data_IF_524077454634
#
_entry.id   IF_524077454634
#
_cell.length_a   1.000
_cell.length_b   1.000
_cell.length_c   1.000
_cell.angle_alpha   90.00
_cell.angle_beta   90.00
_cell.angle_gamma   90.00
#
_symmetry.space_group_name_H-M   'P 1'
#
loop_
_entity.id
_entity.type
_entity.pdbx_description
1 polymer ?
#
# COMPACT_ATOMS: atom_id res chain seq x y z
N UNK A 1 -25.03 36.82 -42.26
CA UNK A 1 -25.00 35.65 -43.08
C UNK A 1 -25.63 34.46 -42.39
N UNK A 2 -25.05 33.98 -40.87
CA UNK A 2 -25.81 32.95 -40.02
C UNK A 2 -27.21 33.25 -39.81
N UNK A 3 -27.30 34.50 -39.74
CA UNK A 3 -28.65 35.06 -38.66
C UNK A 3 -29.58 35.00 -39.72
N UNK A 4 -29.30 34.74 -41.23
CA UNK A 4 -30.37 35.04 -42.11
C UNK A 4 -31.17 33.12 -42.42
N UNK A 5 -30.29 32.16 -42.20
CA UNK A 5 -30.35 30.84 -42.21
C UNK A 5 -30.06 29.65 -42.09
N UNK A 6 -30.17 29.47 -40.85
CA UNK A 6 -30.21 28.56 -39.55
C UNK A 6 -30.04 26.81 -40.54
N UNK A 7 -29.95 26.63 -41.53
CA UNK A 7 -29.79 25.29 -42.32
C UNK A 7 -28.50 24.90 -42.40
N UNK A 8 -27.79 26.35 -43.00
CA UNK A 8 -26.20 26.01 -42.80
C UNK A 8 -25.23 25.96 -41.93
N UNK A 9 -25.38 25.64 -40.68
CA UNK A 9 -24.96 25.22 -39.76
C UNK A 9 -24.79 23.55 -39.85
N UNK A 10 -26.72 23.10 -40.30
CA UNK A 10 -26.62 21.60 -40.20
C UNK A 10 -26.20 21.04 -41.65
N UNK A 11 -25.94 21.72 -42.67
CA UNK A 11 -25.02 21.47 -43.76
C UNK A 11 -23.66 21.69 -43.40
N UNK A 12 -23.39 22.48 -42.81
CA UNK A 12 -21.85 22.13 -42.58
C UNK A 12 -21.09 21.11 -41.70
N UNK A 13 -22.20 21.20 -40.56
CA UNK A 13 -22.17 19.55 -39.75
C UNK A 13 -21.96 18.29 -40.45
N UNK A 14 -23.05 18.61 -41.30
CA UNK A 14 -23.16 17.16 -42.40
C UNK A 14 -21.63 16.90 -43.54
N UNK A 15 -20.96 18.03 -44.01
CA UNK A 15 -19.73 18.35 -44.61
C UNK A 15 -18.55 17.91 -43.48
N UNK A 16 -18.31 18.14 -41.94
CA UNK A 16 -17.57 18.11 -41.30
C UNK A 16 -16.88 19.62 -41.33
N UNK A 17 -17.44 20.70 -41.80
CA UNK A 17 -17.07 21.89 -41.37
C UNK A 17 -18.29 22.86 -40.64
N UNK A 18 -17.03 22.90 -39.50
CA UNK A 18 -18.15 23.80 -37.85
C UNK A 18 -17.82 25.07 -38.40
N UNK A 19 -18.99 26.17 -38.16
CA UNK A 19 -18.84 27.33 -38.18
C UNK A 19 -18.28 28.12 -36.71
N UNK A 20 -16.72 28.52 -36.66
CA UNK A 20 -16.53 28.60 -34.72
C UNK A 20 -16.32 30.16 -35.15
N UNK A 21 -16.22 30.76 -34.12
CA UNK A 21 -15.87 31.99 -33.06
C UNK A 21 -14.76 31.71 -33.40
N UNK A 22 -13.92 32.48 -33.02
CA UNK A 22 -12.32 32.06 -32.08
C UNK A 22 -12.49 31.92 -30.74
N UNK A 23 -13.38 32.39 -30.20
CA UNK A 23 -13.84 32.10 -28.70
C UNK A 23 -13.98 30.47 -28.51
N UNK A 24 -15.08 30.07 -29.39
CA UNK A 24 -15.66 28.43 -29.93
C UNK A 24 -14.53 27.58 -30.28
N UNK A 25 -13.51 28.00 -30.95
CA UNK A 25 -12.31 27.11 -31.66
C UNK A 25 -11.45 26.83 -30.14
N UNK A 26 -10.95 28.24 -29.36
CA UNK A 26 -10.50 28.29 -28.25
C UNK A 26 -10.96 27.04 -27.26
N UNK A 27 -12.23 27.13 -27.11
CA UNK A 27 -13.04 26.70 -26.09
C UNK A 27 -13.01 25.05 -26.76
N UNK A 28 -12.88 24.63 -27.79
CA UNK A 28 -12.66 23.12 -28.59
C UNK A 28 -11.60 22.80 -28.11
N UNK A 29 -10.20 23.51 -28.52
CA UNK A 29 -8.72 23.03 -28.20
C UNK A 29 -8.44 22.94 -26.55
N UNK A 30 -9.10 23.73 -25.83
CA UNK A 30 -9.34 23.36 -24.28
C UNK A 30 -9.81 22.01 -23.96
N UNK A 31 -11.23 21.63 -24.70
CA UNK A 31 -11.52 20.57 -24.17
C UNK A 31 -11.09 19.46 -24.88
N UNK A 32 -10.15 19.68 -26.00
CA UNK A 32 -9.12 18.50 -26.45
C UNK A 32 -8.02 18.54 -25.98
N UNK A 33 -7.11 19.41 -25.05
CA UNK A 33 -6.56 19.16 -24.04
C UNK A 33 -6.61 18.74 -22.65
N UNK A 34 -7.78 19.05 -22.51
CA UNK A 34 -7.93 18.62 -21.21
C UNK A 34 -8.45 17.12 -21.23
N UNK A 35 -8.74 16.35 -22.46
CA UNK A 35 -8.94 15.11 -22.54
C UNK A 35 -7.81 14.32 -23.14
N UNK A 36 -7.18 14.97 -23.69
CA UNK A 36 -5.51 14.28 -23.37
C UNK A 36 -4.92 14.32 -21.96
N UNK A 37 -5.33 15.08 -21.21
CA UNK A 37 -4.34 15.52 -19.94
C UNK A 37 -5.36 14.20 -19.13
N UNK A 38 -6.71 13.71 -19.09
CA UNK A 38 -7.47 13.03 -18.61
C UNK A 38 -7.16 11.48 -18.84
N UNK A 39 -6.56 11.09 -20.18
CA UNK A 39 -6.23 10.14 -20.81
C UNK A 39 -4.88 9.88 -20.11
N UNK A 40 -4.17 10.92 -19.98
CA UNK A 40 -2.79 10.91 -19.26
C UNK A 40 -2.69 10.39 -18.03
N UNK A 41 -3.66 10.80 -17.13
CA UNK A 41 -3.42 10.54 -16.09
C UNK A 41 -4.24 8.79 -15.63
N UNK A 42 -5.45 8.58 -16.56
CA UNK A 42 -5.86 7.19 -16.32
C UNK A 42 -4.68 6.60 -16.74
N UNK A 43 -4.06 6.62 -17.88
CA UNK A 43 -3.13 5.62 -17.88
C UNK A 43 -1.68 5.61 -17.01
N UNK A 44 -1.52 6.30 -16.43
CA UNK A 44 -0.45 6.51 -15.36
C UNK A 44 -1.20 5.79 -14.18
N UNK A 45 -2.58 6.14 -13.98
CA UNK A 45 -3.01 5.17 -12.69
C UNK A 45 -3.07 3.95 -12.97
N UNK A 46 -2.94 3.48 -13.96
CA UNK A 46 -3.48 1.90 -14.62
C UNK A 46 -1.80 1.61 -14.23
N UNK A 47 -0.73 2.19 -14.61
CA UNK A 47 0.64 1.42 -14.13
C UNK A 47 0.84 1.59 -13.04
N UNK A 48 0.66 2.72 -12.34
CA UNK A 48 0.99 2.43 -10.86
C UNK A 48 0.10 1.81 -9.69
N UNK A 49 -1.34 1.44 -10.21
CA UNK A 49 -2.01 -0.03 -9.88
C UNK A 49 -1.08 -1.15 -10.33
N UNK A 50 -0.70 -1.44 -11.25
CA UNK A 50 -0.08 -2.70 -11.99
C UNK A 50 1.05 -2.50 -11.41
N UNK A 51 2.13 -1.70 -11.23
CA UNK A 51 3.60 -1.51 -10.38
C UNK A 51 2.98 -2.22 -8.74
N UNK A 52 2.13 -1.02 -8.38
CA UNK A 52 1.58 -0.99 -7.07
C UNK A 52 1.50 -2.93 -6.46
N UNK A 53 0.59 -3.69 -7.14
CA UNK A 53 -0.24 -4.95 -7.22
C UNK A 53 1.42 -5.99 -7.37
N UNK A 54 2.61 -5.82 -8.23
CA UNK A 54 3.77 -6.39 -8.83
C UNK A 54 4.68 -6.21 -7.28
N UNK A 55 4.86 -5.14 -6.77
CA UNK A 55 5.45 -4.95 -5.31
C UNK A 55 4.55 -5.49 -4.35
N UNK A 56 3.60 -5.22 -3.97
CA UNK A 56 3.04 -6.29 -3.14
C UNK A 56 3.32 -7.64 -3.03
N UNK A 57 2.80 -8.10 -4.67
CA UNK A 57 3.32 -9.72 -4.75
C UNK A 57 4.95 -10.17 -3.92
N UNK A 58 5.55 -9.13 -4.43
CA UNK A 58 7.10 -9.66 -4.30
C UNK A 58 7.48 -9.40 -2.95
N UNK A 59 6.49 -8.25 -2.12
CA UNK A 59 6.66 -7.93 -0.62
C UNK A 59 6.52 -9.50 0.48
N UNK A 60 5.11 -9.77 -0.56
CA UNK A 60 4.25 -11.28 0.07
C UNK A 60 5.49 -12.05 0.30
N UNK A 61 6.60 -12.29 -0.77
CA UNK A 61 7.18 -13.24 -0.82
C UNK A 61 8.65 -13.25 -0.16
N UNK A 62 8.87 -11.65 -0.01
CA UNK A 62 10.08 -11.01 0.56
C UNK A 62 9.73 -11.86 1.78
N UNK A 63 8.93 -11.31 2.84
CA UNK A 63 8.47 -11.38 4.40
C UNK A 63 8.32 -13.25 4.55
N UNK A 64 7.66 -13.82 3.51
CA UNK A 64 7.95 -15.43 4.17
C UNK A 64 9.06 -15.98 3.98
N UNK A 65 9.99 -15.15 3.22
CA UNK A 65 11.88 -15.96 3.57
C UNK A 65 12.46 -15.37 4.64
N UNK A 66 11.77 -13.96 5.37
CA UNK A 66 12.02 -13.55 6.38
C UNK A 66 11.82 -14.24 7.75
N UNK A 67 10.31 -14.59 7.82
CA UNK A 67 9.81 -15.79 8.45
C UNK A 67 10.31 -17.01 8.51
N UNK A 68 10.77 -17.80 7.39
CA UNK A 68 11.93 -19.28 7.45
C UNK A 68 13.31 -18.94 7.97
N UNK A 69 13.68 -17.43 7.86
CA UNK A 69 15.13 -17.03 8.62
C UNK A 69 14.62 -16.98 9.97
N UNK A 70 13.88 -16.31 10.22
CA UNK A 70 13.53 -16.42 12.19
C UNK A 70 13.00 -17.35 12.55
N UNK A 71 12.46 -18.54 11.98
CA UNK A 71 12.29 -19.80 12.69
C UNK A 71 13.80 -20.80 12.37
N UNK A 72 14.49 -20.48 11.36
CA UNK A 72 15.62 -21.06 11.23
C UNK A 72 16.66 -20.19 12.45
N UNK A 73 16.54 -19.09 12.99
CA UNK A 73 17.69 -18.82 13.69
C UNK A 73 17.05 -19.03 15.55
N UNK A 74 15.98 -19.16 15.40
CA UNK A 74 15.35 -19.67 16.96
C UNK A 74 16.32 -20.90 17.06
N UNK A 75 15.43 -22.26 16.20
CA UNK A 75 16.17 -23.56 15.89
C UNK A 75 17.68 -23.67 16.45
N UNK A 76 18.49 -22.70 16.27
CA UNK A 76 20.14 -22.63 15.90
C UNK A 76 20.06 -22.12 17.40
N UNK A 77 19.42 -21.27 18.25
CA UNK A 77 19.65 -20.46 19.29
C UNK A 77 19.24 -21.58 20.01
N UNK A 78 18.14 -22.19 20.02
CA UNK A 78 17.81 -23.64 20.69
C UNK A 78 18.55 -24.63 20.57
N UNK A 79 19.19 -24.80 20.14
CA UNK A 79 20.42 -25.96 19.95
C UNK A 79 21.93 -25.67 20.20
N UNK A 80 22.02 -24.25 20.09
CA UNK A 80 23.52 -23.95 21.04
C UNK A 80 22.93 -23.77 22.29
N UNK A 81 21.84 -23.06 22.98
CA UNK A 81 21.56 -23.23 24.18
C UNK A 81 21.41 -24.95 24.87
N UNK A 82 21.12 -26.01 24.17
CA UNK A 82 21.35 -27.80 24.19
C UNK A 82 22.82 -27.61 24.82
N UNK A 83 23.56 -27.16 24.05
CA UNK A 83 24.83 -27.31 23.69
C UNK A 83 25.64 -27.03 25.07
N UNK A 84 25.14 -25.64 25.38
CA UNK A 84 26.09 -24.79 26.77
C UNK A 84 25.56 -25.62 27.50
N UNK A 85 24.34 -26.20 27.92
CA UNK A 85 23.68 -26.83 29.20
C UNK A 85 24.34 -28.32 29.26
N UNK A 86 24.12 -29.05 28.31
CA UNK A 86 25.39 -30.23 28.03
C UNK A 86 26.84 -30.47 28.52
N UNK A 87 27.39 -29.01 28.02
CA UNK A 87 28.73 -28.76 27.88
C UNK A 87 29.08 -28.48 29.94
N UNK A 88 28.04 -27.15 30.56
CA UNK A 88 27.69 -27.07 32.38
C UNK A 88 27.68 -28.46 32.77
N UNK A 89 26.64 -29.39 32.59
CA UNK A 89 25.94 -30.31 33.01
C UNK A 89 27.17 -31.57 33.08
N UNK A 90 27.72 -32.16 31.95
CA UNK A 90 28.86 -32.89 32.08
C UNK A 90 30.04 -32.67 31.87
N UNK A 91 30.55 -31.90 31.03
CA UNK A 91 31.38 -31.93 30.56
C UNK A 91 32.46 -30.96 31.69
N UNK A 92 31.89 -29.49 31.82
CA UNK A 92 32.58 -28.76 33.18
C UNK A 92 32.57 -29.62 34.45
N UNK A 93 31.47 -30.17 35.16
CA UNK A 93 31.10 -31.23 36.34
C UNK A 93 32.13 -32.10 36.10
N UNK A 94 32.47 -32.99 35.55
CA UNK A 94 33.47 -33.70 35.14
C UNK A 94 34.79 -33.00 35.35
N UNK A 95 35.42 -32.34 34.62
CA UNK A 95 36.29 -31.63 34.19
C UNK A 95 36.91 -31.24 35.85
N UNK A 96 35.61 -30.49 36.71
CA UNK A 96 36.23 -29.95 38.46
C UNK A 96 36.80 -31.01 38.61
N UNK A 97 35.81 -32.48 38.88
CA UNK A 97 36.30 -33.34 39.87
C UNK A 97 37.51 -33.99 39.37
N UNK A 98 38.26 -34.16 37.99
CA UNK A 98 39.45 -34.50 37.68
C UNK A 98 40.42 -33.61 37.87
N UNK A 99 40.50 -32.60 38.72
CA UNK A 99 40.99 -31.21 38.88
C UNK A 99 41.39 -31.45 40.54
N UNK A 100 40.13 -32.38 40.98
CA UNK A 100 40.14 -32.55 42.39
C UNK A 100 40.61 -33.36 42.97
N UNK A 101 40.71 -34.73 42.02
CA UNK A 101 41.28 -35.80 42.41
C UNK A 101 43.28 -35.64 41.71
N UNK A 102 43.49 -34.26 41.16
CA UNK A 102 44.89 -34.32 41.06
C UNK A 102 45.10 -34.90 39.88
N UNK A 103 44.17 -35.16 38.49
CA UNK A 103 44.39 -35.98 37.30
C UNK A 103 44.70 -34.76 36.54
N UNK A 104 44.74 -33.56 36.66
CA UNK A 104 44.99 -32.56 35.82
C UNK A 104 46.00 -31.25 36.68
N UNK A 105 46.58 -30.95 36.07
CA UNK A 105 47.46 -29.54 35.87
C UNK A 105 46.94 -28.29 34.73
N UNK A 106 46.54 -27.22 35.22
CA UNK A 106 46.24 -25.64 34.29
C UNK A 106 45.00 -25.29 34.89
N UNK A 107 44.89 -24.27 33.92
CA UNK A 107 43.85 -23.22 34.13
C UNK A 107 42.58 -23.81 33.86
N UNK A 108 41.10 -23.22 34.50
CA UNK A 108 39.71 -23.49 35.00
C UNK A 108 39.45 -23.41 33.46
N UNK A 109 38.94 -24.21 32.98
CA UNK A 109 37.91 -23.93 31.23
C UNK A 109 36.96 -23.03 31.34
N UNK A 110 36.96 -22.28 30.61
CA UNK A 110 35.99 -21.20 30.87
C UNK A 110 34.63 -21.52 30.68
N UNK A 111 33.31 -21.06 31.28
CA UNK A 111 32.11 -20.85 30.93
C UNK A 111 31.65 -20.35 29.91
N UNK A 112 30.62 -21.08 29.16
CA UNK A 112 30.04 -20.27 27.90
C UNK A 112 28.68 -19.56 28.42
N UNK A 113 28.27 -18.58 28.42
CA UNK A 113 27.03 -18.28 28.63
C UNK A 113 26.31 -18.39 27.86
N UNK A 114 24.94 -18.58 28.17
CA UNK A 114 23.46 -19.39 27.47
C UNK A 114 23.15 -17.62 26.65
N UNK A 115 22.60 -18.08 25.61
CA UNK A 115 21.54 -17.02 24.30
C UNK A 115 20.54 -16.84 25.06
N UNK A 116 19.36 -15.96 25.94
CA UNK A 116 18.42 -15.49 25.89
C UNK A 116 17.64 -14.96 25.37
N UNK A 117 18.13 -14.52 24.39
CA UNK A 117 17.61 -13.74 23.06
C UNK A 117 16.61 -14.08 22.14
N UNK A 118 15.12 -14.17 22.32
CA UNK A 118 14.39 -14.20 21.14
C UNK A 118 14.42 -12.97 20.20
N UNK A 119 14.25 -14.05 18.41
CA UNK A 119 14.08 -13.27 17.61
C UNK A 119 12.75 -12.12 17.69
N UNK A 120 13.23 -10.66 17.62
CA UNK A 120 12.19 -9.78 17.53
C UNK A 120 10.75 -9.78 16.37
N UNK A 121 9.61 -9.95 16.99
CA UNK A 121 8.53 -10.27 15.65
C UNK A 121 8.93 -8.90 15.35
N UNK A 122 7.76 -9.14 14.22
CA UNK A 122 7.87 -7.61 13.48
C UNK A 122 6.62 -7.09 13.73
N UNK A 123 6.40 -5.74 14.72
CA UNK A 123 4.79 -5.31 15.00
C UNK A 123 4.18 -4.98 13.52
N UNK A 124 3.70 -4.79 12.49
CA UNK A 124 2.86 -4.20 12.16
C UNK A 124 1.72 -3.80 12.56
N UNK A 125 1.70 -2.10 12.71
CA UNK A 125 1.19 -1.14 13.31
C UNK A 125 -0.22 -1.40 12.63
N UNK A 126 -1.59 -1.30 13.23
CA UNK A 126 -2.84 -2.28 12.73
C UNK A 126 -3.30 -1.10 11.60
N UNK A 127 -2.51 -0.19 11.32
CA UNK A 127 -2.50 0.49 9.92
C UNK A 127 -2.27 -0.19 9.05
N UNK A 128 -1.12 -1.02 8.72
CA UNK A 128 -0.68 -1.53 7.87
C UNK A 128 0.67 -0.61 7.10
N UNK A 129 0.99 -1.21 6.16
CA UNK A 129 1.83 -0.01 5.16
C UNK A 129 0.87 0.80 4.47
N UNK A 130 -0.05 1.07 4.36
CA UNK A 130 -0.55 2.27 3.41
C UNK A 130 -2.64 1.99 4.00
N UNK A 131 -2.30 2.59 5.30
CA UNK A 131 -4.20 2.65 5.38
C UNK A 131 -4.86 3.39 4.54
N UNK A 132 -4.62 4.76 3.91
CA UNK A 132 -5.09 5.65 3.20
C UNK A 132 -5.71 5.08 1.94
N UNK A 133 -4.78 3.91 1.57
CA UNK A 133 -4.94 3.71 -0.13
C UNK A 133 -6.18 2.91 -0.02
N UNK A 134 -6.77 2.22 1.72
CA UNK A 134 -8.09 1.07 0.83
C UNK A 134 -9.02 2.12 1.23
N UNK A 135 -9.06 3.07 1.92
CA UNK A 135 -10.13 4.12 2.26
C UNK A 135 -10.44 4.64 1.03
N UNK A 136 -11.26 3.81 -0.54
CA UNK A 136 -10.96 4.43 -1.32
C UNK A 136 -13.07 5.31 -1.39
N UNK A 137 -12.90 6.33 -0.83
CA UNK A 137 -13.72 7.38 -1.56
C UNK A 137 -15.59 6.55 -1.44
N UNK A 138 -15.97 6.82 -0.82
CA UNK A 138 -17.87 6.55 -0.30
C UNK A 138 -17.95 7.43 0.27
N UNK A 139 -17.83 8.96 -0.46
CA UNK A 139 -18.42 10.12 0.04
C UNK A 139 -19.09 10.60 -1.48
N UNK A 140 -20.41 9.64 -1.81
CA UNK A 140 -21.48 10.53 -2.69
C UNK A 140 -21.64 11.95 -1.83
N UNK A 141 -21.39 13.05 -3.06
CA UNK A 141 -21.95 14.45 -2.63
C UNK A 141 -23.45 14.39 -2.85
N UNK A 142 -24.35 14.38 -1.69
CA UNK A 142 -25.44 14.14 -2.11
C UNK A 142 -25.47 15.89 -2.06
N UNK A 143 -25.23 16.44 -3.39
CA UNK A 143 -26.09 18.28 -3.13
C UNK A 143 -27.53 18.14 -3.27
N UNK A 144 -28.17 18.73 -2.08
CA UNK A 144 -29.53 18.99 -1.44
C UNK A 144 -29.87 20.10 -3.02
N UNK A 145 -30.58 19.58 -3.80
CA UNK A 145 -31.20 20.56 -4.59
C UNK A 145 -32.37 20.79 -4.68
N UNK A 146 -33.11 20.99 -3.93
CA UNK A 146 -34.83 21.76 -3.37
C UNK A 146 -34.96 22.62 -4.11
N UNK A 147 -35.83 22.40 -5.35
CA UNK A 147 -36.32 23.52 -6.04
C UNK A 147 -37.35 24.34 -5.20
N UNK A 148 -37.25 25.63 -5.33
CA UNK A 148 -38.24 26.60 -4.74
C UNK A 148 -39.70 26.44 -5.46
N UNK A 149 -40.82 25.77 -5.16
CA UNK A 149 -42.27 25.83 -4.94
C UNK A 149 -42.56 27.20 -5.75
N UNK A 150 -42.74 27.71 -6.71
CA UNK A 150 -43.51 28.65 -7.05
C UNK A 150 -44.91 28.16 -7.13
N UNK A 151 -45.58 28.28 -5.72
CA UNK A 151 -47.43 28.34 -6.33
C UNK A 151 -47.87 30.06 -6.17
N UNK A 152 -48.17 30.66 -7.01
CA UNK A 152 -49.38 31.67 -6.54
C UNK A 152 -50.82 31.41 -7.06
N UNK A 153 -51.32 31.96 -5.69
CA UNK A 153 -52.73 32.54 -5.81
C UNK A 153 -53.94 31.25 -5.57
N UNK A 154 -54.90 32.73 -5.52
CA UNK A 154 -56.37 32.40 -5.24
C UNK A 154 -56.90 32.09 -3.80
N UNK A 155 -57.09 32.67 -2.85
CA UNK A 155 -59.14 33.26 -2.59
C UNK A 155 -60.50 32.28 -2.11
N UNK A 156 -60.74 32.32 -1.34
CA UNK A 156 -62.28 32.60 -1.01
C UNK A 156 -63.12 31.77 -0.10
N UNK A 157 -63.76 32.67 0.21
CA UNK A 157 -64.76 32.14 1.43
C UNK A 157 -64.93 30.59 2.71
N UNK A 158 -65.33 31.08 3.17
CA UNK A 158 -65.95 30.19 4.71
C UNK A 158 -65.77 30.72 5.97
#
# INVERSE_FOLDING_TARGET
ALEQDPSLIEFGVQQRVILATPTTLIALLKAVSYGWQQEQIAASAQEISKLGRDLYNRLRVFTRHFENIGAGLKRALESYNEGVGSLEGRVLRTARKFKELGATTGEDIGEVEPIDRTPRALGLDEGGLFPELIAGKSEETSEDFTPASISKGATGSG
#
